data_IF_937929097331
#
_entry.id   IF_937929097331
#
_cell.length_a   1.000
_cell.length_b   1.000
_cell.length_c   1.000
_cell.angle_alpha   90.00
_cell.angle_beta   90.00
_cell.angle_gamma   90.00
#
_symmetry.space_group_name_H-M   'P 1'
#
loop_
_entity.id
_entity.type
_entity.pdbx_description
1 polymer ?
#
# COMPACT_ATOMS: atom_id res chain seq x y z
N UNK A 1 -2.51 -6.12 25.57
CA UNK A 1 -1.25 -7.48 25.34
C UNK A 1 -0.75 -7.22 26.48
N UNK A 2 -0.72 -8.59 27.23
CA UNK A 2 -0.10 -8.47 28.62
C UNK A 2 1.61 -8.55 28.34
N UNK A 3 2.59 -8.06 28.49
CA UNK A 3 3.68 -9.12 28.51
C UNK A 3 3.60 -10.31 29.76
N UNK A 4 3.97 -11.44 29.43
CA UNK A 4 4.02 -12.28 30.78
C UNK A 4 5.08 -12.09 32.01
N UNK A 5 5.96 -11.62 31.67
CA UNK A 5 7.68 -11.12 32.36
C UNK A 5 7.26 -9.81 33.70
N UNK A 6 6.22 -8.59 32.75
CA UNK A 6 6.62 -7.67 33.44
C UNK A 6 4.97 -7.12 33.65
N UNK A 7 4.24 -7.84 33.63
CA UNK A 7 2.40 -7.95 34.01
C UNK A 7 2.46 -6.57 33.46
N UNK A 8 2.54 -5.79 32.65
CA UNK A 8 2.49 -4.30 32.08
C UNK A 8 1.26 -4.54 30.75
N UNK A 9 0.24 -4.16 30.90
CA UNK A 9 -0.84 -3.34 29.77
C UNK A 9 0.15 -3.00 28.78
N UNK A 10 0.83 -3.08 27.84
CA UNK A 10 1.67 -2.94 26.60
C UNK A 10 0.21 -1.91 25.36
N UNK A 11 -0.71 -2.60 25.23
CA UNK A 11 -1.77 -2.33 24.23
C UNK A 11 -3.08 -2.84 24.74
N UNK A 12 -4.36 -2.51 24.04
CA UNK A 12 -5.71 -2.25 24.48
C UNK A 12 -5.73 -2.94 22.85
N UNK A 13 -7.09 -3.81 22.81
CA UNK A 13 -7.84 -3.49 21.40
C UNK A 13 -9.05 -2.83 21.57
N UNK A 14 -9.10 -2.21 20.38
CA UNK A 14 -10.02 -0.70 20.85
C UNK A 14 -11.61 -1.33 19.57
N UNK A 15 -12.62 -1.18 19.88
CA UNK A 15 -13.38 -1.19 18.82
C UNK A 15 -13.27 0.17 17.63
N UNK A 16 -13.01 -0.18 16.37
CA UNK A 16 -12.90 0.84 15.95
C UNK A 16 -14.59 1.25 14.87
N UNK A 17 -15.00 2.27 14.87
CA UNK A 17 -16.08 2.55 14.71
C UNK A 17 -15.88 2.55 12.62
N UNK A 18 -17.10 2.32 12.03
CA UNK A 18 -17.02 1.75 10.36
C UNK A 18 -16.38 2.84 9.78
N UNK A 19 -17.07 3.97 9.95
CA UNK A 19 -16.56 5.77 9.17
C UNK A 19 -14.95 5.72 9.42
N UNK A 20 -14.45 5.35 10.89
CA UNK A 20 -12.93 5.35 10.92
C UNK A 20 -12.06 4.90 10.16
N UNK A 21 -12.82 3.69 10.34
CA UNK A 21 -12.18 2.40 9.56
C UNK A 21 -12.15 2.38 8.62
N UNK A 22 -12.80 2.94 7.40
CA UNK A 22 -12.78 3.01 6.08
C UNK A 22 -11.83 3.90 5.81
N UNK A 23 -11.82 5.45 6.26
CA UNK A 23 -11.31 6.21 5.90
C UNK A 23 -9.52 6.23 6.45
N UNK A 24 -9.63 5.62 7.31
CA UNK A 24 -7.98 5.60 8.14
C UNK A 24 -7.16 4.77 8.13
N UNK A 25 -7.72 3.34 7.93
CA UNK A 25 -7.64 2.18 7.87
C UNK A 25 -7.14 1.66 5.93
N UNK A 26 -6.38 1.24 6.12
CA UNK A 26 -6.05 0.04 4.49
C UNK A 26 -7.40 -0.71 3.99
N UNK A 27 -7.07 -1.24 5.19
CA UNK A 27 -8.30 -2.77 5.02
C UNK A 27 -8.73 -2.63 6.49
N UNK A 28 -10.42 -1.74 6.54
CA UNK A 28 -11.35 -1.76 7.13
C UNK A 28 -11.17 -2.86 8.35
N UNK A 29 -11.09 -2.68 9.56
CA UNK A 29 -10.73 -3.93 10.40
C UNK A 29 -11.60 -3.41 12.10
N UNK A 30 -13.08 -4.03 12.33
CA UNK A 30 -13.29 -3.84 13.86
C UNK A 30 -12.90 -3.56 14.57
N UNK A 31 -11.41 -3.87 14.71
CA UNK A 31 -10.66 -3.99 15.91
C UNK A 31 -9.73 -3.21 15.66
N UNK A 32 -8.78 -2.48 16.23
CA UNK A 32 -7.22 -2.53 16.16
C UNK A 32 -6.47 -2.28 17.60
N UNK A 33 -4.91 -2.76 17.68
CA UNK A 33 -4.14 -2.32 18.89
C UNK A 33 -4.25 -0.97 18.98
N UNK A 34 -3.98 -0.23 20.06
CA UNK A 34 -3.69 0.64 20.76
C UNK A 34 -2.89 0.69 21.84
N UNK A 35 -1.76 1.30 21.79
CA UNK A 35 -0.79 1.08 22.27
C UNK A 35 -1.08 2.10 23.70
N UNK A 36 -1.06 1.28 25.05
CA UNK A 36 -1.12 2.54 25.65
C UNK A 36 -0.37 3.92 25.93
N UNK A 37 0.73 3.60 25.73
CA UNK A 37 1.61 5.38 25.68
C UNK A 37 0.91 6.24 24.42
N UNK A 38 0.00 6.14 23.89
CA UNK A 38 -1.20 7.14 22.91
C UNK A 38 -2.04 7.55 24.13
N UNK A 39 -2.03 6.50 25.12
CA UNK A 39 -3.41 7.45 26.24
C UNK A 39 -3.09 8.30 26.94
N UNK A 40 -3.39 9.69 26.96
CA UNK A 40 -3.01 10.66 27.54
C UNK A 40 -3.56 10.87 28.52
N UNK A 41 -5.29 10.86 28.67
CA UNK A 41 -5.78 10.69 30.18
C UNK A 41 -6.88 9.86 29.87
N UNK A 42 -7.55 9.08 31.15
CA UNK A 42 -8.91 8.62 31.38
C UNK A 42 -10.04 9.49 31.90
N UNK A 43 -11.29 9.85 30.84
CA UNK A 43 -12.34 10.70 31.46
C UNK A 43 -13.02 9.82 32.53
N UNK A 44 -14.12 10.26 33.01
CA UNK A 44 -14.78 10.16 34.18
C UNK A 44 -16.24 9.23 33.63
N UNK A 45 -16.91 9.58 32.40
CA UNK A 45 -16.94 8.75 31.76
C UNK A 45 -16.80 7.50 31.01
N UNK A 46 -15.38 7.55 31.04
CA UNK A 46 -14.97 6.33 30.66
C UNK A 46 -14.19 6.52 29.16
N UNK A 47 -14.58 7.76 28.59
CA UNK A 47 -13.86 8.22 27.85
C UNK A 47 -12.11 7.87 28.01
N UNK A 48 -11.67 7.23 26.82
CA UNK A 48 -10.33 7.63 26.70
C UNK A 48 -9.78 9.09 25.80
N UNK A 49 -8.91 10.06 26.47
CA UNK A 49 -7.94 10.95 25.48
C UNK A 49 -6.91 10.59 24.55
N UNK A 50 -6.50 10.87 23.76
CA UNK A 50 -5.26 10.42 23.30
C UNK A 50 -4.52 11.76 22.98
N UNK A 51 -3.21 11.27 23.76
CA UNK A 51 -1.73 11.96 22.83
C UNK A 51 -1.75 12.68 21.83
N UNK A 52 -2.34 11.81 20.64
CA UNK A 52 -1.71 11.71 19.31
C UNK A 52 -3.32 12.19 18.78
N UNK A 53 -3.12 12.62 17.35
CA UNK A 53 -4.05 13.05 16.58
C UNK A 53 -4.28 11.40 15.62
N UNK A 54 -5.57 11.98 14.93
CA UNK A 54 -5.94 10.74 14.20
C UNK A 54 -4.94 10.63 13.15
N UNK A 55 -4.61 11.78 12.58
CA UNK A 55 -3.54 11.51 11.27
C UNK A 55 -1.77 11.08 11.81
N UNK A 56 -1.43 11.00 13.38
CA UNK A 56 -0.60 10.84 13.46
C UNK A 56 -1.10 9.13 13.72
N UNK A 57 -2.19 8.96 14.36
CA UNK A 57 -2.29 7.86 14.53
C UNK A 57 -2.70 6.90 13.60
N UNK A 58 -3.65 7.35 12.40
CA UNK A 58 -3.35 6.52 11.28
C UNK A 58 -1.87 6.36 10.50
N UNK A 59 -0.63 7.13 11.13
CA UNK A 59 0.29 6.72 10.51
C UNK A 59 1.16 5.03 11.19
N UNK A 60 0.76 5.43 12.58
CA UNK A 60 1.18 3.97 13.55
C UNK A 60 0.40 3.31 13.08
N UNK A 61 -0.85 2.90 12.94
CA UNK A 61 -2.06 2.06 12.54
C UNK A 61 -1.02 1.59 11.00
N UNK A 62 -1.20 1.97 10.26
CA UNK A 62 -0.26 1.23 9.28
C UNK A 62 0.98 0.75 9.59
N UNK A 63 1.58 0.82 10.30
CA UNK A 63 2.70 -0.30 11.05
C UNK A 63 2.39 -1.75 11.80
N UNK A 64 1.10 -0.99 12.45
CA UNK A 64 0.74 -2.15 13.58
C UNK A 64 -0.48 -2.40 13.25
N UNK A 65 -1.52 -2.09 12.62
CA UNK A 65 -2.78 -2.96 11.82
C UNK A 65 -2.29 -3.56 10.87
N UNK A 66 -1.48 -3.13 10.02
CA UNK A 66 -0.93 -3.67 8.82
C UNK A 66 0.45 -4.63 8.96
N UNK A 67 0.19 -5.28 8.00
CA UNK A 67 0.99 -6.20 7.21
C UNK A 67 2.04 -4.98 6.42
N UNK A 68 3.13 -4.96 6.37
CA UNK A 68 4.69 -3.62 6.03
C UNK A 68 3.67 -3.58 4.70
N UNK A 69 3.64 -2.39 4.41
CA UNK A 69 3.56 -1.95 2.72
C UNK A 69 4.57 -2.81 1.89
N UNK A 70 4.85 -3.65 2.05
CA UNK A 70 5.66 -4.60 1.36
C UNK A 70 5.48 -5.66 1.01
N UNK A 71 4.02 -6.53 2.12
CA UNK A 71 3.53 -7.71 2.32
C UNK A 71 2.27 -7.39 2.27
N UNK A 72 2.06 -7.27 0.37
CA UNK A 72 0.33 -7.12 -0.27
C UNK A 72 0.49 -8.43 -0.49
N UNK A 73 -0.92 -9.14 -0.44
CA UNK A 73 -1.50 -10.18 -1.27
C UNK A 73 -1.84 -9.99 -2.64
N UNK A 74 -1.26 -10.46 -3.57
CA UNK A 74 -1.51 -10.82 -5.17
C UNK A 74 -2.83 -10.34 -5.35
N UNK A 75 -3.67 -10.88 -5.15
CA UNK A 75 -5.04 -10.50 -5.10
C UNK A 75 -5.80 -9.00 -4.80
N UNK A 76 -4.83 -8.58 -3.63
CA UNK A 76 -5.08 -7.02 -3.26
C UNK A 76 -4.53 -5.97 -4.36
N UNK A 77 -3.57 -5.86 -5.36
CA UNK A 77 -3.15 -5.18 -6.27
C UNK A 77 -4.05 -5.65 -7.63
N UNK A 78 -4.44 -6.50 -7.88
CA UNK A 78 -4.94 -6.45 -9.33
C UNK A 78 -6.44 -5.70 -9.48
N UNK A 79 -6.14 -4.90 -10.45
CA UNK A 79 -7.33 -4.07 -10.90
C UNK A 79 -7.12 -2.80 -10.13
N UNK A 80 -6.05 -2.14 -9.51
CA UNK A 80 -5.63 -1.37 -9.06
C UNK A 80 -5.03 -0.28 -10.15
N UNK A 81 -5.64 1.03 -10.29
CA UNK A 81 -4.91 2.17 -10.60
C UNK A 81 -4.02 2.28 -9.99
N UNK A 82 -3.10 2.31 -11.26
CA UNK A 82 -1.00 3.21 -10.95
C UNK A 82 -1.09 3.96 -11.42
N UNK A 83 -0.88 5.09 -10.39
CA UNK A 83 -0.23 6.45 -11.01
C UNK A 83 1.03 6.53 -10.82
N UNK A 84 1.88 7.63 -11.83
CA UNK A 84 3.13 8.35 -11.73
C UNK A 84 3.29 8.82 -9.95
N UNK A 85 4.56 9.18 -10.05
CA UNK A 85 4.50 10.42 -8.96
C UNK A 85 4.20 11.91 -9.03
N UNK A 86 4.18 11.83 -10.69
CA UNK A 86 3.01 13.44 -11.37
C UNK A 86 1.62 13.15 -11.00
N UNK A 87 1.34 12.06 -10.65
CA UNK A 87 -0.13 11.91 -10.80
C UNK A 87 -0.68 11.19 -11.85
N UNK A 88 -0.15 11.05 -13.00
CA UNK A 88 -0.83 10.88 -13.79
C UNK A 88 -1.15 9.31 -13.52
N UNK A 89 -2.27 9.27 -14.30
CA UNK A 89 -2.87 7.48 -14.39
C UNK A 89 -2.21 6.87 -15.60
N UNK A 90 -1.74 6.01 -15.20
CA UNK A 90 -0.63 4.78 -16.12
C UNK A 90 -1.90 3.86 -16.61
N UNK A 91 -2.37 3.65 -15.89
CA UNK A 91 -3.30 2.16 -16.22
C UNK A 91 -3.49 1.47 -14.90
N UNK A 92 -4.13 0.09 -14.98
CA UNK A 92 -4.73 -0.95 -13.99
C UNK A 92 -4.06 -2.19 -14.14
N UNK A 93 -3.54 -2.62 -12.92
CA UNK A 93 -2.62 -3.93 -12.71
C UNK A 93 -3.48 -4.91 -12.83
N UNK A 94 -2.74 -5.66 -14.16
CA UNK A 94 -3.46 -7.04 -14.70
C UNK A 94 -2.75 -8.29 -14.26
N UNK A 95 -1.59 -8.35 -13.86
CA UNK A 95 -0.99 -9.45 -13.15
C UNK A 95 0.04 -9.42 -12.38
N UNK A 96 0.77 -10.25 -12.36
CA UNK A 96 1.76 -10.10 -11.44
C UNK A 96 2.79 -10.74 -11.53
N UNK A 97 4.57 -10.58 -12.20
CA UNK A 97 5.85 -11.10 -12.19
C UNK A 97 5.69 -12.05 -11.35
N UNK A 98 6.36 -13.10 -11.04
CA UNK A 98 6.76 -13.83 -10.21
C UNK A 98 8.14 -14.15 -10.93
N UNK A 99 9.37 -14.37 -10.24
CA UNK A 99 10.51 -15.11 -10.41
C UNK A 99 11.01 -16.05 -9.22
N UNK A 100 10.93 -17.29 -9.44
CA UNK A 100 11.21 -17.86 -8.05
C UNK A 100 10.01 -17.92 -7.37
N UNK A 101 10.40 -17.59 -6.04
CA UNK A 101 9.31 -17.11 -5.07
C UNK A 101 8.93 -15.74 -4.69
N UNK A 102 9.62 -15.11 -5.47
CA UNK A 102 9.60 -13.40 -5.46
C UNK A 102 9.10 -12.67 -6.38
N UNK A 103 8.11 -11.89 -6.11
CA UNK A 103 7.39 -11.16 -6.74
C UNK A 103 8.52 -10.17 -7.27
N UNK A 104 8.49 -9.65 -8.83
CA UNK A 104 9.28 -9.04 -9.21
C UNK A 104 9.10 -7.46 -9.83
N UNK A 105 7.29 -7.61 -9.96
CA UNK A 105 6.73 -6.57 -11.01
C UNK A 105 5.78 -6.90 -10.93
N UNK A 106 4.93 -5.66 -11.36
CA UNK A 106 3.25 -5.78 -11.54
C UNK A 106 2.97 -5.38 -12.51
N UNK A 107 2.56 -6.32 -13.50
CA UNK A 107 2.23 -6.23 -15.25
C UNK A 107 0.63 -5.29 -15.58
N UNK A 108 0.53 -3.74 -15.70
CA UNK A 108 -0.14 -3.57 -16.04
C UNK A 108 -0.52 -3.41 -17.78
N UNK A 109 -1.80 -3.01 -17.95
CA UNK A 109 -2.28 -2.17 -18.80
C UNK A 109 -2.61 -0.67 -18.99
N UNK A 110 -1.82 0.05 -19.97
CA UNK A 110 -1.24 1.26 -19.60
C UNK A 110 -2.85 1.85 -20.56
N UNK A 111 -3.45 3.47 -20.08
CA UNK A 111 -4.41 3.34 -20.56
C UNK A 111 -3.95 3.93 -22.31
N UNK A 112 -4.41 3.76 -23.28
CA UNK A 112 -4.24 4.21 -24.41
C UNK A 112 -3.27 5.71 -24.81
N UNK A 113 -3.81 6.78 -24.16
CA UNK A 113 -3.07 7.87 -24.38
C UNK A 113 -2.02 7.74 -23.68
N UNK A 114 -1.37 6.92 -22.53
CA UNK A 114 0.05 6.70 -21.90
C UNK A 114 0.57 5.83 -23.18
N UNK A 115 0.06 4.90 -23.21
CA UNK A 115 0.73 3.79 -24.72
C UNK A 115 1.15 5.09 -25.46
N UNK A 116 0.51 5.63 -26.12
CA UNK A 116 0.40 6.56 -27.48
C UNK A 116 1.77 7.47 -27.23
N UNK A 117 1.70 8.11 -26.14
CA UNK A 117 2.46 8.89 -25.86
C UNK A 117 4.11 8.29 -25.54
N UNK A 118 4.39 7.65 -24.87
CA UNK A 118 5.69 6.80 -24.65
C UNK A 118 6.12 5.76 -25.62
N UNK A 119 5.27 5.20 -26.61
CA UNK A 119 5.43 4.12 -27.17
C UNK A 119 5.43 2.71 -26.55
N UNK A 120 4.64 2.57 -26.00
CA UNK A 120 4.37 1.64 -25.04
C UNK A 120 3.83 0.09 -25.71
N UNK A 121 3.72 -0.76 -25.22
CA UNK A 121 3.31 -1.94 -25.88
C UNK A 121 2.53 -1.97 -25.01
N UNK A 122 0.99 -3.22 -25.48
CA UNK A 122 -0.26 -3.24 -25.18
C UNK A 122 0.13 -3.57 -23.31
N UNK A 123 1.15 -4.13 -22.71
CA UNK A 123 1.24 -4.49 -21.42
C UNK A 123 2.84 -3.85 -20.88
N UNK A 124 2.84 -3.40 -19.37
CA UNK A 124 4.34 -3.35 -19.38
C UNK A 124 4.20 -4.13 -17.74
N UNK A 125 6.09 -4.14 -17.68
CA UNK A 125 6.00 -4.68 -16.06
C UNK A 125 6.60 -3.58 -15.32
N UNK A 126 5.99 -3.17 -14.55
CA UNK A 126 6.67 -2.46 -13.60
C UNK A 126 7.16 -3.21 -12.49
N UNK A 127 8.86 -2.59 -12.38
CA UNK A 127 9.31 -2.89 -11.19
C UNK A 127 8.88 -2.71 -9.54
N UNK A 128 8.69 -4.16 -8.61
CA UNK A 128 8.40 -3.88 -7.28
C UNK A 128 8.95 -2.79 -6.86
N UNK A 129 10.22 -2.51 -7.01
CA UNK A 129 10.83 -1.42 -6.45
C UNK A 129 10.36 -0.06 -6.61
N UNK A 130 9.83 0.17 -7.62
CA UNK A 130 9.32 1.26 -8.33
C UNK A 130 7.76 2.00 -7.14
N UNK A 131 7.79 0.66 -6.27
CA UNK A 131 6.36 1.20 -5.75
C UNK A 131 6.75 2.11 -4.74
N UNK A 132 6.16 3.27 -4.79
CA UNK A 132 6.31 4.55 -3.35
C UNK A 132 5.29 4.27 -2.53
N UNK A 133 4.13 4.67 -2.55
CA UNK A 133 3.25 4.74 -1.72
C UNK A 133 1.57 4.42 -2.39
N UNK A 134 0.49 3.62 -1.08
CA UNK A 134 -0.66 3.60 -1.29
C UNK A 134 -1.65 4.67 -0.89
N UNK A 135 -2.67 4.84 -1.25
CA UNK A 135 -3.49 5.59 -0.59
C UNK A 135 -4.00 4.46 0.46
N UNK A 136 -4.89 4.95 1.87
CA UNK A 136 -5.53 4.12 2.76
C UNK A 136 -6.06 2.97 2.48
N UNK A 137 -6.98 3.37 1.66
CA UNK A 137 -8.10 1.84 1.11
C UNK A 137 -6.73 0.99 -0.13
N UNK A 138 -5.68 1.36 -0.52
CA UNK A 138 -5.66 0.79 -1.76
C UNK A 138 -5.84 0.43 -3.10
N UNK A 139 -6.61 2.10 -3.36
CA UNK A 139 -7.21 2.21 -4.29
C UNK A 139 -6.51 2.17 -5.74
N UNK A 140 -4.95 3.21 -5.52
CA UNK A 140 -4.55 3.53 -6.00
C UNK A 140 -2.70 3.13 -5.85
N UNK A 141 -1.98 2.67 -6.59
CA UNK A 141 -0.96 2.82 -6.16
C UNK A 141 0.24 3.60 -6.31
N UNK A 142 0.41 4.39 -5.92
CA UNK A 142 1.59 5.76 -6.29
C UNK A 142 3.02 5.02 -6.88
N UNK A 143 3.32 5.29 -7.76
CA UNK A 143 4.71 5.33 -8.20
C UNK A 143 5.59 6.15 -7.58
N UNK A 144 7.42 6.07 -7.69
CA UNK A 144 8.49 6.60 -6.82
C UNK A 144 9.24 7.54 -7.89
N UNK A 145 8.34 7.18 -9.22
CA UNK A 145 9.14 8.08 -10.48
C UNK A 145 8.28 8.45 -11.25
N UNK A 146 8.42 9.47 -12.44
CA UNK A 146 7.39 9.68 -13.40
C UNK A 146 7.43 8.60 -14.68
N UNK A 147 6.10 8.50 -15.47
CA UNK A 147 6.32 7.33 -16.35
C UNK A 147 7.53 7.61 -17.57
N UNK A 148 7.69 9.11 -17.50
CA UNK A 148 9.35 9.10 -18.51
C UNK A 148 10.72 8.67 -18.25
N UNK A 149 10.66 8.49 -16.46
CA UNK A 149 11.70 8.32 -15.57
C UNK A 149 11.53 6.67 -15.99
N UNK A 150 10.59 5.90 -15.38
CA UNK A 150 10.33 4.61 -15.88
C UNK A 150 10.79 3.68 -16.75
N UNK A 151 10.66 4.16 -17.66
CA UNK A 151 11.32 3.56 -18.65
C UNK A 151 12.44 3.52 -19.63
N UNK A 152 13.06 4.04 -18.48
CA UNK A 152 14.69 4.00 -18.76
C UNK A 152 15.56 3.72 -17.62
N UNK A 153 14.80 2.68 -16.44
CA UNK A 153 15.58 2.15 -15.67
C UNK A 153 15.82 1.05 -16.22
N UNK A 154 17.32 0.78 -15.43
CA UNK A 154 17.67 -1.09 -15.92
C UNK A 154 16.59 -1.63 -15.47
N UNK A 155 16.06 -2.15 -14.36
CA UNK A 155 15.09 -2.56 -13.54
C UNK A 155 13.93 -3.00 -14.22
N UNK A 156 13.44 -2.15 -15.08
CA UNK A 156 12.27 -1.75 -16.23
C UNK A 156 12.62 -2.69 -17.35
N UNK A 157 13.74 -1.80 -18.05
CA UNK A 157 14.27 -2.63 -19.61
C UNK A 157 14.39 -4.27 -19.14
N UNK A 158 15.39 -4.77 -18.38
CA UNK A 158 15.59 -6.04 -18.06
C UNK A 158 14.20 -6.65 -17.66
N UNK A 159 13.04 -6.06 -16.87
CA UNK A 159 11.51 -7.12 -16.98
C UNK A 159 10.74 -7.20 -17.94
N UNK A 160 10.83 -6.23 -19.15
CA UNK A 160 10.02 -6.14 -20.47
C UNK A 160 10.97 -6.51 -21.40
N UNK A 161 12.34 -6.82 -21.32
CA UNK A 161 12.99 -6.89 -22.38
C UNK A 161 12.85 -8.53 -22.49
N UNK A 162 12.60 -9.34 -21.14
CA UNK A 162 12.60 -10.69 -20.84
C UNK A 162 11.23 -11.23 -21.31
N UNK A 163 10.23 -10.38 -21.66
CA UNK A 163 8.94 -10.89 -21.54
C UNK A 163 8.77 -12.14 -23.02
N UNK A 164 8.32 -12.83 -23.19
CA UNK A 164 7.85 -13.82 -24.07
C UNK A 164 7.26 -12.82 -25.12
N UNK A 165 7.40 -12.93 -26.43
CA UNK A 165 6.87 -12.44 -27.63
C UNK A 165 5.92 -13.88 -27.11
N UNK A 166 4.34 -13.43 -27.80
CA UNK A 166 3.49 -14.23 -27.92
C UNK A 166 3.51 -14.62 -28.82
N UNK A 167 3.54 -15.79 -29.48
CA UNK A 167 2.98 -16.81 -30.83
C UNK A 167 1.64 -16.72 -30.98
#
# INVERSE_FOLDING_TARGET
RFHPRDELVRSMRIKVVDDVAEEYMRKPAEFAPLSKELVHSIRTDGGVKLSKSMRELQRRWRNTVRIDEKLWAPDELLDRAVLDNDGMDLGNVIDLVKIKRTYKGLVIQPHYIVRSRHNLPETIVVPVGQLGRTTARLDEIILRCSMKRLVTLPSYLKLNSDAPEEE
#
